data_IF_545906117896
#
_entry.id   IF_545906117896
#
_cell.length_a   1.000
_cell.length_b   1.000
_cell.length_c   1.000
_cell.angle_alpha   90.00
_cell.angle_beta   90.00
_cell.angle_gamma   90.00
#
_symmetry.space_group_name_H-M   'P 1'
#
loop_
_entity.id
_entity.type
_entity.pdbx_description
1 polymer ?
#
# COMPACT_ATOMS: atom_id res chain seq x y z
N UNK A 1 1.33 -1.16 14.39
CA UNK A 1 2.31 -0.16 13.65
C UNK A 1 2.01 -0.16 12.36
N UNK A 2 1.74 1.28 11.70
CA UNK A 2 1.65 1.54 10.62
C UNK A 2 2.54 2.11 9.63
N UNK A 3 3.08 1.57 8.70
CA UNK A 3 3.94 1.51 7.84
C UNK A 3 3.39 2.30 6.56
N UNK A 4 3.50 3.67 6.39
CA UNK A 4 3.23 4.38 5.29
C UNK A 4 4.40 4.73 4.59
N UNK A 5 4.46 4.04 3.23
CA UNK A 5 4.92 4.32 2.25
C UNK A 5 4.41 5.81 1.28
N UNK A 6 4.64 6.85 1.88
CA UNK A 6 4.21 8.24 1.32
C UNK A 6 4.98 8.31 -0.24
N UNK A 7 4.93 7.36 -0.87
CA UNK A 7 5.31 8.01 -2.92
C UNK A 7 5.21 9.35 -2.52
N UNK A 8 5.20 11.05 -2.46
CA UNK A 8 5.08 11.71 -3.26
C UNK A 8 5.21 11.72 -4.44
N UNK A 9 4.85 11.13 -5.53
CA UNK A 9 4.53 11.35 -6.87
C UNK A 9 4.78 12.67 -7.42
N UNK A 10 6.03 13.47 -6.88
CA UNK A 10 6.49 14.40 -7.33
C UNK A 10 6.49 15.27 -8.84
N UNK A 11 5.99 14.17 -9.87
CA UNK A 11 5.53 14.77 -11.19
C UNK A 11 4.35 15.04 -11.67
N UNK A 12 3.01 15.26 -10.68
CA UNK A 12 1.61 15.75 -11.16
C UNK A 12 1.86 17.20 -10.92
N UNK A 13 2.39 18.03 -10.66
CA UNK A 13 2.55 19.35 -10.34
C UNK A 13 2.84 20.63 -11.23
N UNK A 14 3.67 19.77 -12.11
CA UNK A 14 4.49 20.77 -13.39
C UNK A 14 3.95 21.20 -14.69
N UNK A 15 2.75 20.47 -15.06
CA UNK A 15 2.27 20.88 -15.99
C UNK A 15 0.82 21.48 -16.60
N UNK A 16 0.67 22.22 -15.20
CA UNK A 16 -0.49 23.12 -15.45
C UNK A 16 0.06 24.41 -15.41
N UNK A 17 1.38 24.55 -15.06
CA UNK A 17 1.74 26.11 -14.90
C UNK A 17 2.35 26.69 -16.31
N UNK A 18 2.00 26.07 -17.20
CA UNK A 18 2.66 26.47 -18.96
C UNK A 18 1.98 26.65 -19.84
N UNK A 19 0.52 26.37 -19.90
CA UNK A 19 -0.28 26.94 -20.66
C UNK A 19 -0.74 28.21 -20.15
N UNK A 20 -0.12 29.43 -20.54
CA UNK A 20 -0.70 30.49 -20.25
C UNK A 20 -2.53 31.10 -20.80
N UNK A 21 -3.05 30.41 -19.98
CA UNK A 21 -4.69 30.95 -20.10
C UNK A 21 -5.27 31.61 -18.69
N UNK A 22 -4.80 32.66 -18.23
CA UNK A 22 -4.89 33.61 -17.36
C UNK A 22 -6.07 33.74 -17.12
N UNK A 23 -6.93 33.88 -18.10
CA UNK A 23 -7.94 34.03 -18.44
C UNK A 23 -9.17 32.82 -17.50
N UNK A 24 -8.70 31.82 -18.29
CA UNK A 24 -9.47 30.51 -17.61
C UNK A 24 -9.26 30.32 -16.11
N UNK A 25 -8.06 30.13 -15.76
CA UNK A 25 -7.55 30.32 -14.26
C UNK A 25 -8.30 31.30 -13.02
N UNK A 26 -8.29 32.42 -14.06
CA UNK A 26 -9.20 33.68 -13.15
C UNK A 26 -10.52 33.26 -12.76
N UNK A 27 -11.26 32.50 -14.24
CA UNK A 27 -12.35 32.10 -13.77
C UNK A 27 -12.89 30.99 -13.05
N UNK A 28 -11.61 29.89 -12.73
CA UNK A 28 -12.01 28.24 -12.45
C UNK A 28 -11.86 29.39 -10.77
N UNK A 29 -10.37 30.01 -10.42
CA UNK A 29 -10.81 30.84 -9.28
C UNK A 29 -11.67 31.45 -8.65
N UNK A 30 -12.40 32.43 -9.47
CA UNK A 30 -13.26 33.35 -8.97
C UNK A 30 -14.70 32.18 -8.67
N UNK A 31 -14.90 31.18 -9.85
CA UNK A 31 -15.31 30.27 -9.40
C UNK A 31 -15.70 29.37 -8.27
N UNK A 32 -14.70 28.76 -7.88
CA UNK A 32 -13.78 28.21 -6.79
C UNK A 32 -14.28 28.89 -5.05
N UNK A 33 -13.60 29.91 -5.36
CA UNK A 33 -13.83 30.86 -4.45
C UNK A 33 -15.39 30.99 -3.94
N UNK A 34 -16.11 31.26 -5.23
CA UNK A 34 -17.64 31.47 -4.76
C UNK A 34 -18.51 30.26 -4.54
N UNK A 35 -18.00 29.05 -4.53
CA UNK A 35 -18.33 27.71 -4.33
C UNK A 35 -17.83 27.36 -2.31
N UNK A 36 -16.74 28.24 -2.25
CA UNK A 36 -16.47 28.09 -0.69
C UNK A 36 -17.35 29.50 0.12
N UNK A 37 -17.77 30.59 -0.56
CA UNK A 37 -18.65 31.06 -0.12
C UNK A 37 -19.54 30.86 0.20
N UNK A 38 -20.53 29.56 -0.68
CA UNK A 38 -21.93 29.06 -0.48
C UNK A 38 -21.41 27.89 0.37
N UNK A 39 -20.32 27.23 0.76
CA UNK A 39 -20.16 26.18 1.77
C UNK A 39 -20.24 26.45 3.25
N UNK A 40 -19.58 28.15 3.29
CA UNK A 40 -19.70 28.78 4.39
C UNK A 40 -21.19 29.37 5.07
N UNK A 41 -22.50 29.27 3.89
CA UNK A 41 -23.97 29.70 4.41
C UNK A 41 -24.44 28.25 4.18
N UNK A 42 -23.88 26.91 4.18
CA UNK A 42 -24.57 25.75 3.56
C UNK A 42 -24.53 24.76 5.09
N UNK A 43 -24.80 24.79 6.11
CA UNK A 43 -24.82 24.36 7.18
C UNK A 43 -26.14 23.88 7.43
N UNK A 44 -26.85 23.09 6.47
CA UNK A 44 -28.20 22.50 6.86
C UNK A 44 -28.45 21.40 5.68
N UNK A 45 -29.23 20.24 6.01
CA UNK A 45 -29.01 19.19 5.40
C UNK A 45 -30.08 18.95 3.80
N UNK A 46 -29.52 18.30 3.24
CA UNK A 46 -29.62 18.25 1.60
C UNK A 46 -28.59 18.67 0.89
N UNK A 47 -27.70 19.07 1.00
CA UNK A 47 -26.57 19.77 0.24
C UNK A 47 -25.48 18.61 -0.30
N UNK A 48 -25.42 18.19 -1.16
CA UNK A 48 -24.41 17.55 -1.89
C UNK A 48 -23.37 18.34 -2.56
N UNK A 49 -22.30 18.94 -1.55
CA UNK A 49 -21.49 19.97 -2.53
C UNK A 49 -20.99 19.44 -4.18
N UNK A 50 -20.25 18.49 -3.82
CA UNK A 50 -20.06 17.32 -5.20
C UNK A 50 -21.12 17.70 -6.01
N UNK A 51 -21.80 16.73 -6.16
CA UNK A 51 -22.91 16.64 -6.83
C UNK A 51 -23.31 18.30 -7.57
N UNK A 52 -23.51 19.68 -6.44
CA UNK A 52 -23.56 20.32 -6.86
C UNK A 52 -23.06 21.09 -8.16
N UNK A 53 -21.28 20.74 -7.51
CA UNK A 53 -20.32 21.45 -8.16
C UNK A 53 -19.39 20.74 -9.68
N UNK A 54 -20.29 19.59 -9.83
CA UNK A 54 -20.19 18.48 -10.87
C UNK A 54 -21.31 19.25 -12.03
N UNK A 55 -22.10 19.58 -10.97
CA UNK A 55 -23.36 20.22 -12.35
C UNK A 55 -22.94 21.61 -12.76
N UNK A 56 -22.77 22.70 -11.68
CA UNK A 56 -21.90 23.77 -11.80
C UNK A 56 -20.66 23.81 -13.05
N UNK A 57 -20.20 23.32 -12.93
CA UNK A 57 -18.82 22.65 -13.92
C UNK A 57 -19.22 22.51 -15.20
N UNK A 58 -20.18 21.21 -15.26
CA UNK A 58 -20.64 21.15 -16.60
C UNK A 58 -21.88 22.29 -17.24
N UNK A 59 -22.39 22.58 -16.29
CA UNK A 59 -23.31 23.99 -16.87
C UNK A 59 -22.30 25.22 -17.49
N UNK A 60 -20.40 25.29 -16.87
CA UNK A 60 -20.12 26.39 -17.07
C UNK A 60 -19.46 26.10 -18.50
N UNK A 61 -18.87 24.94 -18.72
CA UNK A 61 -18.61 24.19 -19.82
C UNK A 61 -19.37 24.35 -21.27
N UNK A 62 -20.67 23.80 -20.95
CA UNK A 62 -21.42 23.87 -22.16
C UNK A 62 -22.15 25.73 -22.48
N UNK A 63 -22.28 26.78 -21.32
CA UNK A 63 -21.68 28.33 -21.40
C UNK A 63 -20.55 28.55 -22.01
N UNK A 64 -19.64 27.91 -22.52
CA UNK A 64 -18.35 28.86 -22.89
C UNK A 64 -18.10 27.95 -24.06
N UNK A 65 -18.91 26.47 -24.54
CA UNK A 65 -19.31 26.06 -25.86
C UNK A 65 -19.66 26.76 -26.69
N UNK A 66 -21.20 27.22 -26.53
CA UNK A 66 -21.92 27.71 -26.84
C UNK A 66 -21.39 29.38 -27.22
N UNK A 67 -20.42 30.20 -26.61
CA UNK A 67 -19.89 31.47 -26.91
C UNK A 67 -18.89 31.31 -28.17
N UNK A 68 -18.46 30.20 -28.37
CA UNK A 68 -17.32 30.06 -29.36
C UNK A 68 -17.94 30.44 -30.88
N UNK A 69 -17.02 30.87 -31.39
CA UNK A 69 -17.16 31.01 -33.13
C UNK A 69 -17.45 29.51 -33.65
N UNK A 70 -17.67 29.39 -34.69
CA UNK A 70 -18.46 28.11 -35.32
C UNK A 70 -16.90 27.26 -35.84
N UNK A 71 -15.92 28.20 -36.12
CA UNK A 71 -14.73 27.34 -36.59
C UNK A 71 -13.77 27.12 -35.37
N UNK A 72 -14.16 27.22 -33.95
CA UNK A 72 -13.42 26.78 -33.55
C UNK A 72 -13.97 25.14 -32.46
N UNK A 73 -15.13 25.17 -32.62
CA UNK A 73 -16.25 24.25 -31.84
C UNK A 73 -15.32 22.80 -32.25
N UNK A 74 -14.75 22.85 -33.76
CA UNK A 74 -13.91 21.28 -33.04
C UNK A 74 -12.61 20.83 -32.42
N UNK A 75 -12.06 21.61 -32.90
CA UNK A 75 -10.89 22.38 -31.69
C UNK A 75 -11.11 22.08 -30.35
N UNK A 76 -11.85 22.67 -30.13
CA UNK A 76 -12.78 22.51 -28.66
C UNK A 76 -13.10 20.74 -27.73
N UNK A 77 -14.21 20.38 -29.14
CA UNK A 77 -14.76 18.82 -28.73
C UNK A 77 -13.49 18.37 -28.86
N UNK A 78 -12.67 18.40 -29.85
CA UNK A 78 -11.70 17.58 -29.35
C UNK A 78 -10.30 17.63 -28.11
N UNK A 79 -10.60 18.65 -27.68
CA UNK A 79 -9.91 18.87 -26.36
C UNK A 79 -10.23 18.39 -25.31
N UNK A 80 -11.76 18.69 -25.67
CA UNK A 80 -12.79 18.07 -24.46
C UNK A 80 -12.61 16.67 -24.80
N UNK A 81 -12.65 16.07 -25.74
CA UNK A 81 -12.70 14.51 -25.61
C UNK A 81 -11.24 13.90 -25.40
N UNK A 82 -10.29 14.28 -26.02
CA UNK A 82 -8.95 14.03 -25.46
C UNK A 82 -8.84 14.05 -23.69
N UNK A 83 -9.21 15.39 -23.31
CA UNK A 83 -9.17 15.65 -22.35
C UNK A 83 -9.96 14.36 -21.04
N UNK A 84 -11.03 13.59 -21.77
CA UNK A 84 -11.80 12.41 -20.97
C UNK A 84 -10.97 11.67 -21.20
N UNK A 85 -9.90 11.09 -22.28
CA UNK A 85 -9.62 10.20 -22.53
C UNK A 85 -8.35 9.98 -21.34
N UNK A 86 -7.63 10.96 -21.33
CA UNK A 86 -6.66 10.58 -20.15
C UNK A 86 -6.99 10.52 -18.80
N UNK A 87 -7.76 11.02 -18.72
CA UNK A 87 -8.79 10.80 -17.22
C UNK A 87 -8.93 9.63 -17.05
N UNK A 88 -9.40 8.97 -17.89
CA UNK A 88 -9.67 7.58 -18.15
C UNK A 88 -8.10 6.84 -18.35
N UNK A 89 -7.14 7.41 -19.02
CA UNK A 89 -6.35 6.56 -18.73
C UNK A 89 -5.27 6.43 -17.26
N UNK A 90 -5.77 7.65 -16.64
CA UNK A 90 -5.32 7.61 -15.00
C UNK A 90 -5.47 7.09 -14.56
N UNK A 91 -6.84 6.92 -14.06
CA UNK A 91 -7.66 5.87 -13.60
C UNK A 91 -7.26 4.57 -13.92
N UNK A 92 -7.18 4.14 -15.14
CA UNK A 92 -7.01 2.29 -15.44
C UNK A 92 -5.89 2.60 -14.81
N UNK A 93 -4.84 3.07 -14.90
CA UNK A 93 -3.46 3.23 -14.45
C UNK A 93 -3.28 2.43 -13.25
N UNK A 94 -4.13 4.12 -11.76
CA UNK A 94 -4.20 3.80 -10.92
C UNK A 94 -4.60 2.29 -10.71
N UNK A 95 -5.90 1.60 -11.43
CA UNK A 95 -6.12 0.84 -10.81
C UNK A 95 -5.62 -0.55 -11.28
N UNK A 96 -5.29 -0.46 -12.61
CA UNK A 96 -3.97 -1.60 -12.90
C UNK A 96 -2.81 -1.59 -12.27
N UNK A 97 -1.76 -0.47 -11.81
CA UNK A 97 -1.19 -0.62 -10.60
C UNK A 97 -1.46 -1.23 -9.39
N UNK A 98 -2.32 -1.06 -8.50
CA UNK A 98 -2.89 -1.20 -7.65
C UNK A 98 -3.19 -2.75 -7.37
N UNK A 99 -3.59 -3.81 -8.54
CA UNK A 99 -3.44 -5.04 -8.81
C UNK A 99 -2.23 -5.86 -9.24
N UNK A 100 -1.25 -4.65 -9.17
CA UNK A 100 0.12 -5.95 -9.76
C UNK A 100 1.60 -5.06 -8.95
N UNK A 101 1.01 -3.74 -8.52
CA UNK A 101 2.63 -3.51 -7.24
C UNK A 101 2.22 -4.78 -6.09
N UNK A 102 0.98 -5.49 -5.62
CA UNK A 102 1.63 -5.89 -4.31
C UNK A 102 2.02 -7.12 -4.75
N UNK A 103 1.63 -7.83 -5.90
CA UNK A 103 2.30 -9.23 -6.29
C UNK A 103 3.83 -8.81 -6.15
N UNK A 104 4.18 -7.91 -7.30
CA UNK A 104 5.64 -7.37 -7.20
C UNK A 104 6.69 -7.13 -5.80
N UNK A 105 5.91 -6.18 -5.01
CA UNK A 105 6.36 -5.93 -3.77
C UNK A 105 6.80 -7.16 -3.21
N UNK A 106 6.21 -8.20 -2.64
CA UNK A 106 6.33 -9.68 -2.43
C UNK A 106 7.02 -10.22 -2.96
N UNK A 107 6.95 -10.41 -4.18
CA UNK A 107 8.66 -10.96 -4.87
C UNK A 107 10.02 -10.26 -3.88
N UNK A 108 9.82 -8.86 -4.32
CA UNK A 108 11.07 -8.05 -3.83
C UNK A 108 11.61 -9.07 -2.47
N UNK A 109 10.17 -8.47 -1.67
CA UNK A 109 10.54 -8.83 -0.06
C UNK A 109 11.12 -10.49 0.10
N UNK A 110 10.30 -11.04 -0.45
CA UNK A 110 10.73 -12.39 -0.67
C UNK A 110 12.52 -13.10 -1.06
N UNK A 111 12.89 -12.11 -1.44
CA UNK A 111 14.38 -11.97 -1.81
C UNK A 111 15.37 -12.00 -0.65
N UNK A 112 14.71 -10.83 -0.10
CA UNK A 112 15.43 -10.38 1.34
C UNK A 112 15.33 -10.71 3.04
N UNK A 113 13.95 -11.48 2.67
CA UNK A 113 13.40 -12.18 3.93
C UNK A 113 12.87 -13.67 3.88
N UNK A 114 13.43 -14.40 4.59
CA UNK A 114 12.80 -15.84 4.68
C UNK A 114 11.27 -15.75 4.95
N UNK A 115 10.43 -14.90 3.97
CA UNK A 115 8.95 -15.02 4.63
C UNK A 115 8.43 -15.62 3.08
N UNK A 116 7.15 -16.46 3.69
CA UNK A 116 6.37 -16.59 2.21
C UNK A 116 5.56 -15.62 1.82
N UNK A 117 5.98 -15.77 0.28
CA UNK A 117 4.72 -14.63 -0.42
C UNK A 117 3.31 -14.54 0.17
N UNK A 118 2.72 -15.92 -0.03
CA UNK A 118 1.75 -15.57 0.71
C UNK A 118 1.16 -14.78 1.49
N UNK A 119 1.99 -15.28 3.03
CA UNK A 119 1.89 -13.85 3.82
C UNK A 119 1.93 -12.41 3.54
N UNK A 120 2.71 -12.08 2.59
CA UNK A 120 3.01 -10.75 2.23
C UNK A 120 1.42 -10.32 1.31
N UNK A 121 1.32 -11.23 0.98
CA UNK A 121 0.00 -11.19 -0.45
C UNK A 121 -1.29 -10.14 0.16
N UNK A 122 -1.86 -8.91 0.24
CA UNK A 122 -3.15 -8.61 0.96
C UNK A 122 -4.05 -9.53 1.19
N UNK A 123 -4.31 -10.28 2.07
CA UNK A 123 -5.52 -10.84 2.26
C UNK A 123 -6.72 -10.18 2.73
N UNK A 124 -7.90 -10.34 2.39
CA UNK A 124 -8.97 -9.66 3.62
C UNK A 124 -9.02 -10.46 4.46
N UNK A 125 -8.83 -10.07 6.16
CA UNK A 125 -8.83 -10.60 7.40
C UNK A 125 -8.38 -9.54 8.09
N UNK A 126 -9.27 -10.25 9.55
CA UNK A 126 -8.42 -10.02 10.50
C UNK A 126 -7.16 -10.22 11.44
N UNK A 127 -7.02 -11.05 10.69
CA UNK A 127 -5.69 -12.42 11.29
C UNK A 127 -4.84 -12.05 9.85
N UNK A 128 -4.67 -11.43 9.23
CA UNK A 128 -3.49 -11.51 8.01
C UNK A 128 -2.31 -10.94 8.59
N UNK A 129 -1.20 -11.03 8.00
CA UNK A 129 -0.10 -11.31 8.04
C UNK A 129 0.35 -9.39 7.60
N UNK A 130 -0.58 -8.91 6.47
CA UNK A 130 -0.59 -7.72 6.06
C UNK A 130 -2.08 -7.55 5.34
N UNK A 131 -2.54 -6.04 5.45
CA UNK A 131 -3.83 -5.70 5.08
C UNK A 131 -3.68 -4.56 4.56
N UNK A 132 -3.93 -4.26 3.05
CA UNK A 132 -4.09 -2.76 2.03
C UNK A 132 -5.41 -2.22 2.38
N UNK A 133 -5.36 -1.02 2.48
CA UNK A 133 -6.69 -0.57 3.15
C UNK A 133 -6.78 0.64 2.02
N UNK A 134 -7.81 0.63 0.86
CA UNK A 134 -7.75 1.82 0.04
C UNK A 134 -8.72 3.55 0.22
N UNK A 135 -7.72 4.22 0.57
CA UNK A 135 -8.17 5.18 0.73
C UNK A 135 -7.52 6.04 -1.31
N UNK A 136 -8.84 6.15 -1.95
CA UNK A 136 -8.85 6.78 -3.21
C UNK A 136 -7.93 7.95 -3.62
N UNK A 137 -7.48 8.70 -2.22
CA UNK A 137 -6.36 9.72 -2.48
C UNK A 137 -5.22 9.65 -1.43
N UNK A 138 -4.90 8.50 -0.75
CA UNK A 138 -4.30 8.49 -0.42
C UNK A 138 -2.81 7.10 0.16
N UNK A 139 -2.78 6.72 -1.58
CA UNK A 139 -2.31 5.18 -1.66
C UNK A 139 -2.06 4.19 -1.39
N UNK A 140 -1.37 3.23 -1.33
CA UNK A 140 -1.80 1.99 -1.17
C UNK A 140 -0.63 1.99 0.49
N UNK A 141 -1.53 1.58 1.38
CA UNK A 141 -1.36 1.42 2.45
C UNK A 141 -1.17 0.25 3.28
N UNK A 142 -0.07 -0.29 3.60
CA UNK A 142 0.24 -1.48 4.17
C UNK A 142 0.06 -1.60 5.60
N UNK A 143 -0.59 -2.31 6.23
CA UNK A 143 -1.18 -2.34 7.95
C UNK A 143 -0.63 -3.93 8.62
N UNK A 144 -0.26 -4.17 9.32
CA UNK A 144 0.06 -5.38 10.03
C UNK A 144 0.31 -5.07 10.96
N UNK A 145 0.51 -6.91 12.09
CA UNK A 145 1.01 -7.36 13.06
C UNK A 145 2.67 -7.46 13.34
N UNK A 146 3.17 -7.29 14.33
CA UNK A 146 4.50 -8.15 14.50
C UNK A 146 4.37 -9.76 13.92
N UNK A 147 4.99 -10.71 13.77
CA UNK A 147 4.81 -11.94 12.90
C UNK A 147 5.83 -12.40 14.06
N UNK A 148 4.78 -14.06 14.59
CA UNK A 148 6.13 -14.62 15.09
C UNK A 148 7.24 -15.54 14.49
N UNK A 149 7.99 -15.84 14.86
CA UNK A 149 9.21 -16.65 14.49
C UNK A 149 8.93 -17.68 13.14
N UNK A 150 7.75 -18.14 13.60
CA UNK A 150 6.99 -19.32 12.91
C UNK A 150 7.02 -18.91 11.10
N UNK A 151 6.70 -17.47 10.82
CA UNK A 151 6.72 -17.11 9.56
C UNK A 151 8.09 -17.04 8.82
N UNK A 152 9.40 -17.46 9.85
CA UNK A 152 10.38 -16.85 9.31
C UNK A 152 11.04 -18.53 9.17
N UNK A 153 10.76 -19.33 8.74
CA UNK A 153 11.32 -20.93 8.64
C UNK A 153 11.90 -21.01 10.22
N UNK A 154 11.54 -20.86 11.06
CA UNK A 154 11.60 -21.31 12.43
C UNK A 154 11.97 -23.15 12.61
N UNK A 155 13.17 -22.86 13.32
CA UNK A 155 13.56 -24.33 13.49
C UNK A 155 13.31 -24.19 15.36
N UNK A 156 13.24 -25.20 15.75
CA UNK A 156 13.33 -25.60 17.33
C UNK A 156 14.11 -27.03 17.41
N UNK A 157 15.26 -26.91 18.36
CA UNK A 157 16.42 -28.08 18.63
C UNK A 157 15.96 -28.46 19.93
N UNK A 158 15.52 -29.32 20.52
CA UNK A 158 15.87 -29.81 21.92
C UNK A 158 17.18 -30.82 22.21
N UNK A 159 17.97 -30.36 22.65
CA UNK A 159 19.28 -30.79 23.36
C UNK A 159 18.93 -31.06 24.44
N UNK A 160 20.08 -32.12 24.97
CA UNK A 160 19.76 -32.76 26.56
C UNK A 160 21.23 -31.93 26.55
N UNK A 161 21.31 -31.19 27.47
CA UNK A 161 22.69 -30.91 28.61
C UNK A 161 22.88 -31.14 29.83
N UNK A 162 24.13 -31.37 29.81
CA UNK A 162 24.73 -31.99 31.27
C UNK A 162 23.98 -30.40 32.59
N UNK A 163 23.61 -31.12 33.54
CA UNK A 163 23.42 -29.90 34.90
C UNK A 163 23.80 -30.11 36.17
N UNK A 164 24.72 -29.44 36.80
CA UNK A 164 24.29 -29.65 38.11
C UNK A 164 23.20 -29.63 39.15
N UNK A 165 22.77 -30.63 40.00
CA UNK A 165 21.92 -30.42 41.06
C UNK A 165 22.78 -29.67 42.31
N UNK A 166 21.40 -29.37 43.13
CA UNK A 166 21.63 -28.55 44.32
C UNK A 166 22.41 -29.66 45.20
N UNK A 167 21.83 -31.33 44.78
CA UNK A 167 22.64 -32.16 45.37
C UNK A 167 24.09 -32.27 45.31
N UNK A 168 24.77 -31.31 44.40
CA UNK A 168 26.27 -31.68 43.77
C UNK A 168 26.33 -32.71 42.65
N UNK A 169 25.42 -33.51 42.37
CA UNK A 169 24.84 -34.27 41.26
C UNK A 169 25.16 -34.16 40.12
N UNK A 170 25.86 -34.31 38.61
CA UNK A 170 25.33 -34.16 37.70
C UNK A 170 24.16 -34.80 37.10
N UNK A 171 23.04 -34.24 36.98
CA UNK A 171 21.64 -34.13 36.13
C UNK A 171 21.97 -34.09 34.69
N UNK A 172 20.79 -34.56 33.97
CA UNK A 172 20.47 -34.07 32.12
C UNK A 172 18.75 -33.51 32.31
N UNK A 173 19.46 -32.00 31.72
CA UNK A 173 18.06 -31.08 31.43
C UNK A 173 18.01 -31.01 29.81
N UNK A 174 16.55 -30.94 29.51
CA UNK A 174 16.33 -30.46 27.86
C UNK A 174 16.22 -28.72 27.92
N UNK A 175 17.13 -28.38 26.97
CA UNK A 175 17.29 -27.32 26.63
C UNK A 175 16.32 -27.34 25.11
N UNK A 176 15.63 -26.18 25.07
CA UNK A 176 15.33 -25.96 23.69
C UNK A 176 16.09 -24.96 22.56
N UNK A 177 16.45 -24.87 21.71
CA UNK A 177 16.97 -23.70 21.15
C UNK A 177 16.13 -23.36 20.11
N UNK A 178 15.72 -22.07 19.82
CA UNK A 178 14.65 -21.84 18.86
C UNK A 178 15.31 -20.97 17.87
N UNK A 179 15.35 -21.07 16.76
CA UNK A 179 16.12 -20.01 15.54
C UNK A 179 15.20 -20.11 14.32
N UNK A 180 15.46 -18.85 13.39
CA UNK A 180 14.40 -18.51 12.67
C UNK A 180 15.68 -17.70 11.71
N UNK A 181 14.98 -17.56 10.68
CA UNK A 181 15.89 -17.05 9.22
C UNK A 181 14.81 -15.94 9.06
N UNK A 182 14.87 -14.79 9.88
CA UNK A 182 14.28 -13.37 9.29
C UNK A 182 14.75 -13.05 8.28
N UNK A 183 15.83 -12.65 8.08
CA UNK A 183 16.71 -12.23 7.02
C UNK A 183 16.91 -12.94 6.23
N UNK A 184 16.62 -13.68 4.83
CA UNK A 184 16.97 -14.85 4.43
C UNK A 184 18.89 -14.97 3.64
N UNK A 185 18.79 -16.09 4.32
CA UNK A 185 20.31 -16.71 4.42
C UNK A 185 21.34 -16.47 5.62
N UNK A 186 20.73 -16.18 6.35
CA UNK A 186 20.97 -15.49 7.86
C UNK A 186 20.22 -16.36 8.96
N UNK A 187 20.27 -17.53 9.13
CA UNK A 187 19.71 -18.39 10.18
C UNK A 187 20.26 -17.84 11.67
N UNK A 188 19.64 -17.62 12.34
CA UNK A 188 19.89 -16.58 13.86
C UNK A 188 19.21 -17.12 14.92
N UNK A 189 20.42 -17.50 15.57
CA UNK A 189 19.38 -18.06 17.10
C UNK A 189 18.48 -16.70 18.06
N UNK A 190 17.40 -17.13 18.04
CA UNK A 190 16.73 -15.94 18.90
C UNK A 190 16.38 -15.72 20.26
N UNK A 191 17.23 -16.21 20.85
CA UNK A 191 17.21 -16.21 22.60
C UNK A 191 17.66 -17.41 23.35
N UNK A 192 18.24 -17.90 24.69
CA UNK A 192 17.92 -19.01 25.54
C UNK A 192 17.02 -18.76 26.16
N UNK A 193 16.27 -17.75 26.76
CA UNK A 193 14.57 -17.68 27.27
C UNK A 193 13.64 -18.68 26.68
N UNK A 194 13.48 -18.31 25.17
CA UNK A 194 12.37 -18.88 24.57
C UNK A 194 11.66 -20.34 24.28
N UNK A 195 10.58 -20.56 24.72
CA UNK A 195 10.04 -22.16 25.06
C UNK A 195 8.70 -22.11 23.74
N UNK A 196 8.77 -23.41 23.13
CA UNK A 196 7.47 -23.62 22.47
C UNK A 196 6.30 -24.22 23.24
N UNK A 197 5.08 -23.35 23.20
CA UNK A 197 3.90 -23.70 23.51
C UNK A 197 2.90 -23.61 22.45
N UNK A 198 1.72 -24.07 22.78
CA UNK A 198 0.64 -24.26 21.70
C UNK A 198 -0.13 -22.54 21.67
N UNK A 199 -0.47 -22.25 20.57
CA UNK A 199 -1.28 -20.73 20.67
C UNK A 199 -2.28 -20.52 21.23
N UNK A 200 -2.98 -21.39 21.53
CA UNK A 200 -4.40 -22.02 22.24
C UNK A 200 -4.78 -23.24 22.61
N UNK A 201 -5.91 -23.30 23.65
CA UNK A 201 -6.30 -24.82 24.00
C UNK A 201 -7.13 -25.52 23.08
N UNK A 202 -7.27 -25.03 21.69
CA UNK A 202 -7.67 -25.82 20.27
C UNK A 202 -6.49 -27.20 19.83
N UNK A 203 -7.41 -28.29 19.69
CA UNK A 203 -6.37 -29.50 18.26
C UNK A 203 -5.96 -28.99 17.77
N UNK A 204 -5.01 -29.07 17.72
CA UNK A 204 -3.88 -28.47 16.04
C UNK A 204 -3.30 -27.01 16.15
N UNK A 205 -3.83 -26.72 17.25
CA UNK A 205 -3.03 -25.01 17.53
C UNK A 205 -1.81 -25.27 17.50
N UNK A 206 -1.15 -24.24 16.53
CA UNK A 206 -0.08 -24.24 16.28
C UNK A 206 1.41 -24.18 17.46
N UNK A 207 2.34 -24.69 17.54
CA UNK A 207 3.22 -23.75 18.50
C UNK A 207 4.10 -22.71 17.79
N UNK A 208 4.19 -21.94 18.90
CA UNK A 208 4.75 -20.50 19.02
C UNK A 208 5.61 -20.56 19.61
N UNK A 209 6.68 -19.61 20.12
CA UNK A 209 7.26 -19.15 20.86
C UNK A 209 7.03 -18.43 21.61
N UNK A 210 6.96 -18.41 23.21
CA UNK A 210 6.67 -17.36 24.52
C UNK A 210 7.86 -17.36 25.37
N UNK A 211 7.92 -16.18 25.89
CA UNK A 211 9.27 -15.82 26.65
C UNK A 211 8.58 -15.16 27.86
N UNK A 212 9.10 -15.43 29.00
CA UNK A 212 8.90 -15.04 30.12
C UNK A 212 9.37 -13.80 30.50
N UNK A 213 8.32 -12.64 31.33
CA UNK A 213 8.83 -11.41 31.33
C UNK A 213 9.73 -11.66 33.04
N UNK A 214 10.07 -12.84 33.32
CA UNK A 214 10.67 -12.35 34.82
C UNK A 214 11.51 -14.00 34.94
N UNK A 215 11.49 -14.15 36.22
CA UNK A 215 12.36 -15.65 36.50
C UNK A 215 11.16 -16.68 37.09
N UNK A 216 10.24 -16.04 37.21
CA UNK A 216 8.34 -16.72 37.66
C UNK A 216 7.92 -17.01 36.51
N UNK A 217 6.85 -18.53 36.62
CA UNK A 217 6.51 -19.12 35.65
C UNK A 217 5.60 -18.14 35.30
N UNK A 218 4.83 -17.14 35.58
CA UNK A 218 4.09 -16.31 34.61
C UNK A 218 4.25 -14.31 35.21
N UNK A 219 4.17 -13.99 34.11
CA UNK A 219 3.83 -13.76 33.25
C UNK A 219 4.62 -13.64 31.74
N UNK A 220 3.67 -14.76 30.79
CA UNK A 220 4.51 -15.07 29.60
C UNK A 220 3.53 -14.17 28.07
N UNK A 221 4.94 -13.81 28.13
CA UNK A 221 4.51 -13.18 26.06
C UNK A 221 4.99 -13.80 25.25
N UNK A 222 3.57 -13.81 23.93
CA UNK A 222 4.55 -13.83 22.60
C UNK A 222 5.63 -13.40 22.12
N UNK A 223 6.86 -14.24 21.57
CA UNK A 223 8.20 -13.88 21.10
C UNK A 223 7.44 -13.15 19.47
N UNK A 224 7.90 -11.94 19.20
CA UNK A 224 7.42 -11.23 17.70
C UNK A 224 8.91 -10.80 17.63
N UNK A 225 8.46 -10.77 15.97
CA UNK A 225 10.18 -10.60 15.31
C UNK A 225 9.75 -9.16 14.51
N UNK A 226 9.51 -9.01 13.08
CA UNK A 226 9.82 -8.58 12.24
C UNK A 226 7.96 -7.82 11.80
N UNK A 227 7.55 -7.25 11.48
CA UNK A 227 6.01 -7.04 10.68
C UNK A 227 6.15 -6.69 9.27
N UNK A 228 5.70 -7.15 8.37
CA UNK A 228 5.35 -6.96 6.68
C UNK A 228 5.34 -5.22 6.57
N UNK A 229 4.50 -4.69 7.25
CA UNK A 229 5.13 -2.99 6.87
C UNK A 229 6.67 -2.86 7.49
N UNK A 230 6.97 -2.98 8.21
CA UNK A 230 8.34 -3.01 8.57
C UNK A 230 9.38 -3.21 7.43
N UNK A 231 8.98 -4.81 7.07
CA UNK A 231 9.80 -4.88 5.76
C UNK A 231 9.72 -4.62 4.48
N UNK A 232 8.83 -3.50 4.36
CA UNK A 232 8.58 -2.95 3.27
C UNK A 232 9.07 -1.72 3.02
N UNK A 233 9.32 -0.78 4.41
CA UNK A 233 9.38 0.34 4.90
C UNK A 233 11.17 0.29 5.24
N UNK A 234 11.63 -0.89 5.57
CA UNK A 234 12.87 -1.00 6.12
C UNK A 234 13.97 -1.06 4.85
N UNK A 235 15.24 -0.03 5.48
CA UNK A 235 16.00 0.17 4.25
C UNK A 235 16.74 -1.11 3.36
N UNK A 236 16.56 -2.22 3.69
CA UNK A 236 17.01 -3.55 3.33
C UNK A 236 16.45 -3.63 2.04
N UNK A 237 15.49 -3.27 1.89
CA UNK A 237 14.71 -4.19 0.31
C UNK A 237 14.16 -2.55 -0.25
N UNK A 238 14.04 -1.66 0.55
CA UNK A 238 13.17 0.28 0.02
C UNK A 238 13.55 0.45 -1.17
N UNK A 239 14.75 0.48 -1.69
CA UNK A 239 15.48 1.06 -2.73
C UNK A 239 15.01 0.12 -4.50
N UNK A 240 14.22 -0.83 -3.82
CA UNK A 240 14.08 -2.17 -4.83
C UNK A 240 12.95 -1.46 -5.14
N UNK A 241 11.91 -1.81 -3.51
CA UNK A 241 10.61 -1.76 -3.80
C UNK A 241 10.30 -0.26 -4.58
N UNK A 242 10.61 1.23 -4.29
CA UNK A 242 10.46 2.04 -4.47
C UNK A 242 10.44 2.44 -6.05
N UNK A 243 11.60 1.86 -6.68
CA UNK A 243 11.88 1.71 -8.08
C UNK A 243 10.51 0.64 -8.82
N UNK A 244 10.09 -0.29 -8.28
CA UNK A 244 9.71 -1.14 -8.71
C UNK A 244 7.99 -0.50 -8.82
N UNK A 245 7.83 0.28 -7.59
CA UNK A 245 6.61 1.35 -7.72
C UNK A 245 7.06 1.82 -8.90
N UNK A 246 7.79 2.75 -9.19
CA UNK A 246 7.71 3.64 -10.39
C UNK A 246 7.73 3.43 -11.79
N UNK A 247 8.25 2.11 -11.62
CA UNK A 247 8.49 1.58 -12.48
C UNK A 247 7.02 0.75 -13.37
N UNK A 248 6.23 0.18 -12.68
CA UNK A 248 5.21 -0.55 -12.54
C UNK A 248 4.28 1.14 -13.12
N UNK A 249 4.02 2.13 -12.38
CA UNK A 249 3.18 2.97 -12.73
C UNK A 249 3.25 3.80 -13.85
N UNK A 250 4.46 3.35 -14.28
CA UNK A 250 5.08 4.71 -15.80
C UNK A 250 4.61 3.27 -16.31
N UNK A 251 4.71 1.75 -16.91
CA UNK A 251 4.73 1.05 -17.57
C UNK A 251 3.00 1.31 -17.71
N UNK A 252 2.53 1.09 -16.61
CA UNK A 252 0.67 1.09 -17.09
C UNK A 252 0.20 2.95 -17.71
N UNK A 253 1.17 3.60 -17.36
CA UNK A 253 0.88 4.97 -17.85
C UNK A 253 0.98 4.85 -18.77
N UNK A 254 1.81 4.65 -19.52
CA UNK A 254 2.18 4.78 -21.03
C UNK A 254 0.83 3.56 -21.72
N UNK A 255 0.95 2.39 -21.17
CA UNK A 255 0.32 1.80 -21.78
C UNK A 255 -1.24 1.90 -22.10
N UNK A 256 -1.71 2.74 -20.58
CA UNK A 256 -3.09 3.40 -20.69
C UNK A 256 -3.61 4.52 -21.56
N UNK A 257 -2.04 5.54 -21.56
CA UNK A 257 -2.35 6.61 -22.10
C UNK A 257 -2.52 6.26 -23.90
N UNK A 258 -1.65 5.18 -24.71
CA UNK A 258 -1.30 4.61 -25.92
C UNK A 258 -2.88 4.02 -25.87
N UNK A 259 -2.97 3.20 -25.51
CA UNK A 259 -4.47 2.88 -25.33
C UNK A 259 -5.58 3.52 -25.38
N UNK A 260 -5.93 4.58 -24.32
CA UNK A 260 -7.21 5.55 -24.66
C UNK A 260 -6.92 6.52 -25.49
N UNK A 261 -5.70 7.14 -26.00
CA UNK A 261 -5.25 8.20 -27.09
C UNK A 261 -5.53 7.37 -28.36
N UNK A 262 -5.33 6.23 -28.83
CA UNK A 262 -5.49 5.71 -30.01
C UNK A 262 -6.88 5.18 -30.20
N UNK A 263 -7.68 4.94 -28.95
CA UNK A 263 -8.90 5.06 -29.75
C UNK A 263 -9.48 6.26 -29.83
N UNK A 264 -8.73 6.92 -29.05
CA UNK A 264 -9.70 8.29 -29.46
C UNK A 264 -9.65 8.80 -31.03
N UNK A 265 -8.18 9.34 -31.48
CA UNK A 265 -7.74 9.30 -32.85
C UNK A 265 -8.33 8.44 -33.79
N UNK A 266 -8.40 6.97 -33.69
CA UNK A 266 -9.23 6.04 -34.62
C UNK A 266 -10.70 6.64 -34.78
N UNK A 267 -11.15 6.48 -33.25
CA UNK A 267 -12.58 6.81 -32.99
C UNK A 267 -12.78 8.51 -34.12
N UNK A 268 -11.87 9.34 -34.43
CA UNK A 268 -12.06 10.55 -35.35
C UNK A 268 -11.65 10.18 -36.82
N UNK A 269 -10.88 9.88 -37.13
CA UNK A 269 -10.48 9.34 -38.11
C UNK A 269 -10.79 8.31 -39.46
N UNK A 270 -11.37 7.38 -38.78
CA UNK A 270 -12.27 6.77 -38.82
C UNK A 270 -11.02 5.56 -39.82
N UNK A 271 -10.53 5.06 -39.15
CA UNK A 271 -9.17 3.46 -39.46
C UNK A 271 -9.19 2.50 -38.44
#
# INVERSE_FOLDING_TARGET
MLGRIDVKVAGFTVYSKEIGFKSVDRAIKNFTDNIEKIKSVADGSAFDPEKIAKKAKSRAISSFRAKLPKGSLKVYDDFVGLSKSVKKARNDTINDSRRRIPGKLATIVTQYYGIKKSEIMPNKGAKAAANISNAYEKGIVYTGRLLTPTHFKMKAKTSIVPFQRADGSTGRRKVQTISAEIIKGQRKILGSSLFLAKSGAAEGAPMIPFQRRGKARTPIDVFKTLSVPQMLTGDLARPELEACIVEVMNERYTHNLNRHMSRYVKGKVGL
#
